data_IF_930442018857
#
_entry.id   IF_930442018857
#
_cell.length_a   1.000
_cell.length_b   1.000
_cell.length_c   1.000
_cell.angle_alpha   90.00
_cell.angle_beta   90.00
_cell.angle_gamma   90.00
#
_symmetry.space_group_name_H-M   'P 1'
#
loop_
_entity.id
_entity.type
_entity.pdbx_description
1 polymer ?
#
# COMPACT_ATOMS: atom_id res chain seq x y z
N UNK A 1 -55.72 89.41 36.05
CA UNK A 1 -55.60 88.40 36.68
C UNK A 1 -55.71 87.18 35.15
N UNK A 2 -55.54 86.09 35.40
CA UNK A 2 -54.71 85.67 35.63
C UNK A 2 -54.07 84.11 34.58
N UNK A 3 -52.72 83.98 34.10
CA UNK A 3 -52.17 83.20 33.07
C UNK A 3 -52.39 81.23 34.22
N UNK A 4 -53.81 80.59 33.24
CA UNK A 4 -53.33 79.22 34.26
C UNK A 4 -52.15 78.14 33.45
N UNK A 5 -51.01 78.24 34.35
CA UNK A 5 -50.00 77.46 34.26
C UNK A 5 -50.43 76.04 33.89
N UNK A 6 -50.09 75.29 32.33
CA UNK A 6 -49.75 74.23 31.80
C UNK A 6 -48.36 73.58 32.62
N UNK A 7 -49.24 72.00 33.57
CA UNK A 7 -47.85 71.49 34.04
C UNK A 7 -47.34 70.59 33.31
N UNK A 8 -46.24 71.14 32.83
CA UNK A 8 -45.02 69.65 32.72
C UNK A 8 -44.77 69.31 33.63
N UNK A 9 -45.11 67.86 33.73
CA UNK A 9 -44.66 66.98 34.94
C UNK A 9 -43.46 67.12 34.36
N UNK A 10 -42.27 66.84 35.41
CA UNK A 10 -40.94 66.42 35.09
C UNK A 10 -40.59 64.86 34.39
N UNK A 11 -41.13 65.04 32.94
CA UNK A 11 -40.42 63.34 31.84
C UNK A 11 -39.10 63.45 32.17
N UNK A 12 -38.38 62.54 32.91
CA UNK A 12 -37.20 62.22 33.35
C UNK A 12 -36.47 61.84 31.76
N UNK A 13 -35.42 62.52 31.32
CA UNK A 13 -34.96 62.02 30.30
C UNK A 13 -34.43 60.59 29.14
N UNK A 14 -34.16 59.94 30.80
CA UNK A 14 -34.05 58.80 30.56
C UNK A 14 -35.48 57.83 30.24
N UNK A 15 -36.77 58.12 30.50
CA UNK A 15 -37.96 57.88 30.13
C UNK A 15 -37.91 58.04 28.32
N UNK A 16 -37.16 59.16 28.69
CA UNK A 16 -37.61 59.88 26.88
C UNK A 16 -36.34 58.91 25.59
N UNK A 17 -35.64 58.97 26.17
CA UNK A 17 -34.42 58.04 25.68
C UNK A 17 -34.75 56.95 25.33
N UNK A 18 -35.34 56.05 26.93
CA UNK A 18 -35.54 54.63 27.03
C UNK A 18 -36.92 54.62 25.41
N UNK A 19 -37.79 55.23 25.61
CA UNK A 19 -38.96 55.16 24.65
C UNK A 19 -38.57 55.63 23.01
N UNK A 20 -37.60 56.34 22.61
CA UNK A 20 -36.96 56.55 21.42
C UNK A 20 -36.59 55.38 20.80
N UNK A 21 -35.18 54.83 21.82
CA UNK A 21 -34.71 53.60 21.23
C UNK A 21 -36.14 52.76 21.15
N UNK A 22 -36.56 51.73 22.06
CA UNK A 22 -38.09 51.08 21.95
C UNK A 22 -38.70 51.33 20.76
N UNK A 23 -39.20 52.88 20.48
CA UNK A 23 -39.93 52.78 18.95
C UNK A 23 -39.30 52.99 17.73
N UNK A 24 -38.04 53.33 17.96
CA UNK A 24 -37.60 53.72 16.66
C UNK A 24 -36.56 52.36 15.97
N UNK A 25 -36.19 51.57 16.58
CA UNK A 25 -35.00 50.41 17.19
C UNK A 25 -36.66 49.42 16.30
N UNK A 26 -36.47 49.43 14.48
CA UNK A 26 -37.18 48.29 14.10
C UNK A 26 -35.82 47.68 13.49
N UNK A 27 -35.59 46.65 13.70
CA UNK A 27 -34.16 45.64 13.08
C UNK A 27 -34.99 44.89 12.61
N UNK A 28 -34.74 44.92 10.98
CA UNK A 28 -35.28 44.52 9.84
C UNK A 28 -33.78 44.10 9.61
N UNK A 29 -33.33 42.32 9.71
CA UNK A 29 -32.57 41.43 8.95
C UNK A 29 -33.33 41.00 8.12
N UNK A 30 -32.66 40.51 6.62
CA UNK A 30 -33.34 39.50 5.41
C UNK A 30 -32.06 38.60 5.39
N UNK A 31 -32.56 37.58 5.34
CA UNK A 31 -31.46 36.31 5.09
C UNK A 31 -32.20 36.28 3.69
N UNK A 32 -30.57 36.31 2.44
CA UNK A 32 -31.11 35.67 1.06
C UNK A 32 -30.03 34.46 1.12
N UNK A 33 -30.76 33.68 0.07
CA UNK A 33 -30.20 32.17 -0.50
C UNK A 33 -30.36 32.79 -2.22
N UNK A 34 -29.22 32.95 -2.15
CA UNK A 34 -29.21 33.15 -4.34
C UNK A 34 -28.90 32.04 -4.51
N UNK A 35 -29.47 30.97 -5.65
CA UNK A 35 -29.11 29.83 -6.45
C UNK A 35 -28.73 30.42 -7.82
N UNK A 36 -27.39 30.39 -8.17
CA UNK A 36 -27.01 30.43 -9.72
C UNK A 36 -26.84 29.21 -9.99
N UNK A 37 -27.76 28.90 -11.44
CA UNK A 37 -27.46 28.00 -12.24
C UNK A 37 -27.11 28.02 -13.77
N UNK A 38 -25.82 27.58 -14.02
CA UNK A 38 -25.76 28.31 -15.44
C UNK A 38 -25.98 27.47 -16.22
N UNK A 39 -26.54 27.59 -17.51
CA UNK A 39 -27.29 26.41 -18.48
C UNK A 39 -26.39 26.63 -19.93
N UNK A 40 -25.45 27.42 -19.94
CA UNK A 40 -24.83 27.75 -20.95
C UNK A 40 -23.89 26.51 -21.38
N UNK A 41 -23.94 25.61 -22.58
CA UNK A 41 -22.86 24.78 -22.73
C UNK A 41 -21.63 24.82 -23.38
N UNK A 42 -21.12 26.43 -23.58
CA UNK A 42 -20.10 26.74 -24.02
C UNK A 42 -19.36 27.38 -22.65
N UNK A 43 -19.67 27.23 -21.45
CA UNK A 43 -18.60 27.90 -20.34
C UNK A 43 -17.76 26.44 -20.17
N UNK A 44 -16.59 27.26 -19.43
CA UNK A 44 -15.30 26.68 -19.45
C UNK A 44 -15.51 25.02 -18.12
N UNK A 45 -16.99 25.36 -17.52
CA UNK A 45 -17.11 24.50 -16.24
C UNK A 45 -17.35 23.11 -17.20
N UNK A 46 -18.01 23.11 -18.68
CA UNK A 46 -18.46 21.66 -19.28
C UNK A 46 -16.66 21.47 -20.09
N UNK A 47 -16.36 22.56 -20.38
CA UNK A 47 -14.52 21.72 -21.01
C UNK A 47 -13.81 21.01 -19.57
N UNK A 48 -13.77 22.04 -18.41
CA UNK A 48 -13.71 21.14 -17.14
C UNK A 48 -13.58 19.98 -16.86
N UNK A 49 -14.80 19.23 -16.99
CA UNK A 49 -15.75 18.20 -16.89
C UNK A 49 -14.66 17.18 -17.92
N UNK A 50 -14.40 17.27 -19.23
CA UNK A 50 -14.11 16.57 -19.80
C UNK A 50 -12.94 16.46 -19.40
N UNK A 51 -12.05 17.55 -19.14
CA UNK A 51 -10.46 17.30 -18.86
C UNK A 51 -10.22 16.01 -17.57
N UNK A 52 -11.34 16.88 -16.76
CA UNK A 52 -11.84 15.90 -15.18
C UNK A 52 -11.85 14.37 -15.96
N UNK A 53 -13.09 14.29 -16.70
CA UNK A 53 -13.50 12.65 -17.46
C UNK A 53 -12.21 11.91 -17.81
N UNK A 54 -11.50 12.84 -18.77
CA UNK A 54 -10.34 11.99 -19.61
C UNK A 54 -9.05 11.88 -18.26
N UNK A 55 -8.96 12.71 -17.15
CA UNK A 55 -8.01 12.31 -16.44
C UNK A 55 -8.09 11.24 -15.39
N UNK A 56 -9.69 11.11 -15.11
CA UNK A 56 -9.90 9.48 -14.25
C UNK A 56 -10.36 8.43 -14.95
N UNK A 57 -10.39 8.47 -16.94
CA UNK A 57 -9.83 7.34 -17.27
C UNK A 57 -8.24 7.11 -17.66
N UNK A 58 -7.43 8.27 -17.70
CA UNK A 58 -5.88 7.74 -17.21
C UNK A 58 -5.20 7.16 -16.03
N UNK A 59 -6.45 7.65 -15.20
CA UNK A 59 -6.10 7.20 -13.51
C UNK A 59 -6.42 5.58 -13.40
N UNK A 60 -7.81 5.18 -14.13
CA UNK A 60 -8.17 3.67 -14.39
C UNK A 60 -7.44 3.44 -15.15
N UNK A 61 -6.91 3.40 -16.43
CA UNK A 61 -5.71 2.58 -17.09
C UNK A 61 -4.72 2.40 -16.08
N UNK A 62 -4.04 3.13 -15.46
CA UNK A 62 -2.85 3.38 -14.97
C UNK A 62 -3.02 2.29 -13.57
N UNK A 63 -4.07 2.29 -12.77
CA UNK A 63 -4.23 0.98 -11.68
C UNK A 63 -4.67 -0.34 -12.61
N UNK A 64 -5.51 -0.40 -13.82
CA UNK A 64 -5.76 -1.54 -14.38
C UNK A 64 -3.99 -2.41 -14.57
N UNK A 65 -3.53 -1.12 -14.93
CA UNK A 65 -1.76 -1.80 -15.83
C UNK A 65 -1.02 -1.96 -14.20
N UNK A 66 -1.00 -1.54 -13.21
CA UNK A 66 -0.90 -1.65 -11.74
C UNK A 66 -1.54 -2.82 -11.17
N UNK A 67 -2.42 -3.31 -11.36
CA UNK A 67 -3.23 -4.67 -11.24
C UNK A 67 -2.34 -5.33 -11.61
N UNK A 68 -2.52 -5.56 -13.00
CA UNK A 68 -1.92 -6.43 -14.22
C UNK A 68 -0.46 -6.93 -13.77
N UNK A 69 0.46 -5.49 -13.88
CA UNK A 69 1.78 -5.60 -13.26
C UNK A 69 2.00 -6.85 -11.73
N UNK A 70 1.34 -6.24 -10.79
CA UNK A 70 1.04 -6.81 -9.72
C UNK A 70 0.73 -8.64 -9.70
N UNK A 71 -0.12 -8.49 -10.58
CA UNK A 71 -0.42 -9.83 -10.69
C UNK A 71 0.47 -10.73 -11.59
N UNK A 72 1.20 -9.89 -12.78
CA UNK A 72 2.40 -10.58 -13.25
C UNK A 72 3.74 -10.62 -12.34
N UNK A 73 3.99 -10.53 -11.35
CA UNK A 73 5.20 -10.31 -10.43
C UNK A 73 4.45 -11.43 -9.57
N UNK A 74 3.38 -11.83 -9.42
CA UNK A 74 2.86 -12.87 -8.37
C UNK A 74 3.15 -14.14 -8.65
N UNK A 75 2.80 -13.78 -10.07
CA UNK A 75 2.92 -15.23 -10.82
C UNK A 75 4.18 -15.89 -11.19
N UNK A 76 5.02 -14.62 -11.30
CA UNK A 76 6.60 -15.23 -11.73
C UNK A 76 7.14 -15.21 -9.98
N UNK A 77 6.99 -14.94 -9.19
CA UNK A 77 7.59 -15.13 -7.57
C UNK A 77 6.99 -16.79 -7.60
N UNK A 78 5.78 -17.18 -7.44
CA UNK A 78 4.94 -18.61 -7.76
C UNK A 78 5.91 -19.25 -7.90
N UNK A 79 6.44 -19.27 -9.64
CA UNK A 79 7.09 -19.55 -10.02
C UNK A 79 8.67 -20.18 -9.47
N UNK A 80 8.61 -19.08 -9.45
CA UNK A 80 10.83 -19.04 -8.94
C UNK A 80 10.68 -19.97 -7.50
N UNK A 81 9.88 -19.76 -6.81
CA UNK A 81 9.92 -20.40 -5.38
C UNK A 81 9.46 -22.32 -5.93
N UNK A 82 8.17 -22.53 -6.59
CA UNK A 82 8.25 -23.95 -7.22
C UNK A 82 9.48 -24.26 -7.42
N UNK A 83 10.18 -23.89 -8.62
CA UNK A 83 11.30 -24.47 -9.09
C UNK A 83 12.37 -24.36 -7.96
N UNK A 84 13.05 -23.60 -6.83
CA UNK A 84 13.90 -23.69 -5.67
C UNK A 84 13.58 -24.79 -5.03
N UNK A 85 11.99 -24.97 -5.02
CA UNK A 85 11.42 -25.70 -3.91
C UNK A 85 12.17 -27.37 -4.52
N UNK A 86 11.89 -27.48 -5.79
CA UNK A 86 11.93 -28.76 -6.04
C UNK A 86 13.35 -29.21 -5.70
N UNK A 87 14.63 -27.91 -6.69
CA UNK A 87 16.09 -27.98 -6.49
C UNK A 87 16.86 -28.45 -5.15
N UNK A 88 15.70 -27.58 -4.02
CA UNK A 88 15.99 -28.46 -2.75
C UNK A 88 15.84 -29.73 -2.69
N UNK A 89 14.42 -30.06 -3.16
CA UNK A 89 14.43 -31.73 -3.22
C UNK A 89 15.48 -32.52 -3.84
N UNK A 90 15.90 -31.89 -4.79
CA UNK A 90 16.60 -33.17 -5.84
C UNK A 90 17.80 -32.76 -4.86
N UNK A 91 18.68 -31.96 -4.70
CA UNK A 91 19.71 -31.83 -3.96
C UNK A 91 19.66 -32.51 -2.42
N UNK A 92 18.77 -32.65 -1.48
CA UNK A 92 18.13 -33.20 -0.46
C UNK A 92 18.42 -34.86 -0.97
N UNK A 93 17.93 -35.46 -1.94
CA UNK A 93 18.19 -36.48 -2.41
C UNK A 93 19.52 -36.95 -3.16
N UNK A 94 19.78 -36.13 -3.47
CA UNK A 94 21.66 -36.17 -4.15
C UNK A 94 22.16 -36.38 -3.13
N UNK A 95 22.11 -35.82 -1.73
CA UNK A 95 23.08 -35.73 -0.36
C UNK A 95 22.83 -36.96 0.12
N UNK A 96 21.41 -37.20 0.68
CA UNK A 96 21.05 -38.70 1.17
C UNK A 96 21.99 -39.86 0.09
N UNK A 97 21.75 -39.83 -1.04
CA UNK A 97 22.57 -40.99 -2.02
C UNK A 97 23.73 -40.68 -1.80
N UNK A 98 24.70 -39.67 -1.43
CA UNK A 98 25.99 -39.83 -1.11
C UNK A 98 26.26 -39.85 -0.13
N UNK A 99 25.60 -39.78 1.09
CA UNK A 99 25.68 -40.46 2.39
C UNK A 99 25.63 -41.90 2.49
N UNK A 100 25.03 -42.57 1.78
CA UNK A 100 24.57 -43.76 1.30
C UNK A 100 26.29 -44.38 0.86
N UNK A 101 26.48 -43.90 0.07
CA UNK A 101 27.68 -43.93 -1.04
C UNK A 101 29.00 -44.44 -0.23
N UNK A 102 29.34 -43.07 0.48
CA UNK A 102 29.75 -42.81 1.62
C UNK A 102 30.09 -43.71 2.91
N UNK A 103 28.94 -44.57 3.24
CA UNK A 103 28.80 -46.07 4.20
C UNK A 103 29.25 -46.88 3.64
N UNK A 104 28.91 -46.99 2.17
CA UNK A 104 29.58 -48.39 1.81
C UNK A 104 30.80 -47.70 1.03
N UNK A 105 31.19 -47.30 0.87
CA UNK A 105 32.58 -47.19 0.57
C UNK A 105 33.70 -47.35 1.91
N UNK A 106 33.14 -46.90 3.21
CA UNK A 106 33.33 -46.80 4.41
C UNK A 106 33.44 -48.99 4.83
N UNK A 107 32.43 -49.43 4.37
CA UNK A 107 32.71 -50.59 4.71
C UNK A 107 33.52 -51.75 3.48
N UNK A 108 33.90 -51.22 2.68
CA UNK A 108 34.99 -51.38 1.42
C UNK A 108 36.12 -50.92 1.54
N UNK A 109 36.31 -50.11 2.32
CA UNK A 109 37.67 -49.41 3.02
C UNK A 109 38.27 -50.41 4.46
N UNK A 110 37.26 -50.53 4.93
CA UNK A 110 37.23 -51.21 5.61
C UNK A 110 37.72 -53.27 5.50
N UNK A 111 36.96 -53.46 4.76
CA UNK A 111 37.29 -54.99 4.00
C UNK A 111 38.82 -55.05 3.43
N UNK A 112 39.40 -54.07 3.04
CA UNK A 112 40.26 -53.72 2.12
C UNK A 112 40.03 -54.17 0.75
N UNK A 113 38.52 -53.61 -0.26
CA UNK A 113 38.26 -53.73 -0.94
C UNK A 113 38.79 -52.28 -2.02
N UNK A 114 38.91 -51.27 -0.91
CA UNK A 114 38.77 -49.77 -1.93
C UNK A 114 39.91 -49.42 -1.14
N UNK A 115 40.46 -48.31 -2.16
CA UNK A 115 41.60 -48.07 -1.77
C UNK A 115 41.25 -46.81 -0.65
N UNK A 116 41.64 -45.91 0.59
CA UNK A 116 42.16 -44.76 0.89
C UNK A 116 42.10 -43.68 0.18
N UNK A 117 42.43 -43.60 -0.79
CA UNK A 117 42.44 -42.39 -1.94
C UNK A 117 41.07 -42.16 -2.24
N UNK A 118 40.63 -43.55 -2.98
CA UNK A 118 38.96 -43.51 -3.54
C UNK A 118 37.78 -43.43 -2.50
N UNK A 119 38.33 -43.81 -1.18
CA UNK A 119 37.06 -43.14 0.32
C UNK A 119 37.40 -41.97 0.36
N UNK A 120 38.47 -41.21 0.45
CA UNK A 120 39.22 -39.89 0.38
C UNK A 120 38.20 -39.09 -0.79
N UNK A 121 38.04 -39.49 -1.80
CA UNK A 121 37.20 -38.97 -3.23
C UNK A 121 36.03 -39.04 -2.90
N UNK A 122 35.59 -40.05 -2.03
CA UNK A 122 33.82 -40.36 -1.68
C UNK A 122 33.55 -39.35 -1.05
N UNK A 123 34.21 -39.01 0.48
CA UNK A 123 34.31 -38.09 1.39
C UNK A 123 34.03 -36.42 0.57
N UNK A 124 35.15 -36.41 -0.35
CA UNK A 124 34.57 -34.99 -1.18
C UNK A 124 33.71 -34.80 -2.02
N UNK A 125 32.98 -35.67 -2.75
CA UNK A 125 31.77 -35.80 -3.28
C UNK A 125 30.63 -35.60 -2.51
N UNK A 126 30.51 -35.98 -1.48
CA UNK A 126 29.66 -36.19 -0.14
C UNK A 126 29.33 -34.38 0.27
N UNK A 127 30.67 -33.73 0.49
CA UNK A 127 31.04 -32.75 0.94
C UNK A 127 29.95 -31.49 -0.39
N UNK A 128 30.44 -32.14 -1.80
CA UNK A 128 30.13 -31.14 -2.63
C UNK A 128 28.57 -30.98 -2.29
N UNK A 129 28.16 -32.51 -2.23
CA UNK A 129 26.59 -32.36 -1.98
C UNK A 129 25.96 -31.65 -1.43
N UNK A 130 26.77 -31.51 -0.26
CA UNK A 130 26.18 -30.75 1.11
C UNK A 130 25.98 -29.51 0.95
N UNK A 131 27.14 -28.67 0.26
CA UNK A 131 27.69 -27.71 -0.17
C UNK A 131 26.27 -27.13 -1.29
N UNK A 132 26.04 -27.84 -2.10
CA UNK A 132 24.97 -27.64 -3.49
C UNK A 132 23.19 -27.93 -2.65
N UNK A 133 23.44 -28.32 -1.84
CA UNK A 133 21.95 -28.55 -0.81
C UNK A 133 21.83 -27.17 -0.13
N UNK A 134 23.12 -26.63 0.38
CA UNK A 134 23.25 -25.80 1.21
C UNK A 134 23.00 -24.31 0.69
N UNK A 135 23.49 -24.14 -0.48
CA UNK A 135 23.65 -23.38 -1.86
C UNK A 135 21.52 -22.96 -2.78
N UNK A 136 21.36 -23.96 -2.53
CA UNK A 136 19.92 -24.35 -3.11
C UNK A 136 19.09 -23.64 -1.89
N UNK A 137 19.21 -24.54 -0.56
CA UNK A 137 18.37 -23.57 0.41
C UNK A 137 18.59 -21.94 0.87
N UNK A 138 19.65 -21.53 0.54
CA UNK A 138 20.02 -20.02 0.36
C UNK A 138 19.47 -19.19 -0.16
N UNK A 139 19.92 -19.89 -2.00
CA UNK A 139 18.98 -19.43 -3.11
C UNK A 139 17.43 -19.06 -3.08
N UNK A 140 16.60 -19.93 -2.41
CA UNK A 140 15.46 -20.05 -1.65
C UNK A 140 15.24 -19.23 -0.92
N UNK A 141 15.84 -18.59 -0.05
CA UNK A 141 16.07 -17.83 1.38
C UNK A 141 15.72 -16.25 0.93
N UNK A 142 16.88 -16.37 -0.29
CA UNK A 142 17.02 -15.01 -0.82
C UNK A 142 15.99 -14.48 -1.60
N UNK A 143 15.62 -15.63 -2.58
CA UNK A 143 14.31 -14.97 -3.52
C UNK A 143 12.97 -14.63 -2.48
N UNK A 144 13.32 -15.36 -1.48
CA UNK A 144 11.96 -14.84 -0.16
C UNK A 144 12.37 -13.20 0.56
N UNK A 145 13.47 -12.78 0.29
CA UNK A 145 14.02 -11.60 1.24
C UNK A 145 13.88 -10.52 -0.02
N UNK A 146 14.51 -10.64 -1.40
CA UNK A 146 14.07 -10.02 -2.11
C UNK A 146 13.26 -10.06 -3.40
N UNK A 147 12.41 -8.84 -2.61
CA UNK A 147 11.24 -8.46 -3.56
C UNK A 147 11.65 -8.00 -4.94
N UNK A 148 12.68 -7.34 -5.41
CA UNK A 148 13.09 -6.55 -6.51
C UNK A 148 14.07 -7.20 -7.41
N UNK A 149 14.48 -7.99 -7.00
CA UNK A 149 15.70 -8.76 -8.52
C UNK A 149 14.93 -9.62 -9.06
N UNK A 150 14.02 -10.03 -8.81
CA UNK A 150 12.79 -11.30 -9.95
C UNK A 150 11.74 -10.58 -10.28
#
# INVERSE_FOLDING_TARGET
>A
MNPQSENYGDISPWITIKNYWERNLKFSWSVSASLSITIDPSLPIFKARETFNSKQKVYEYKQIELEKNAYELKLRRESVYANLKEKITIAEKIYQLEQSRTKLAQDYLVSGRLSVLDFKLQECVLEDARIALLQNRLNYLLSAISSEWL
#
